data_IF_782149401029
#
_entry.id   IF_782149401029
#
_cell.length_a   1.000
_cell.length_b   1.000
_cell.length_c   1.000
_cell.angle_alpha   90.00
_cell.angle_beta   90.00
_cell.angle_gamma   90.00
#
_symmetry.space_group_name_H-M   'P 1'
#
loop_
_entity.id
_entity.type
_entity.pdbx_description
1 polymer ?
#
# COMPACT_ATOMS: atom_id res chain seq x y z
N UNK A 1 -5.29 16.73 46.93
CA UNK A 1 -7.02 16.61 46.35
C UNK A 1 -6.89 17.45 45.17
N UNK A 2 -6.86 17.52 44.13
CA UNK A 2 -6.72 18.21 42.87
C UNK A 2 -7.71 18.11 41.56
N UNK A 3 -8.70 18.18 41.62
CA UNK A 3 -9.87 18.01 40.52
C UNK A 3 -9.92 18.64 38.96
N UNK A 4 -9.46 18.61 38.43
CA UNK A 4 -9.32 19.11 36.96
C UNK A 4 -10.23 18.75 36.10
N UNK A 5 -11.25 20.21 36.03
CA UNK A 5 -12.53 19.83 34.73
C UNK A 5 -11.64 19.71 33.55
N UNK A 6 -12.48 18.97 32.85
CA UNK A 6 -12.04 19.33 31.16
C UNK A 6 -13.25 19.99 30.72
N UNK A 7 -13.38 20.86 29.99
CA UNK A 7 -14.00 22.03 29.06
C UNK A 7 -13.99 20.80 27.77
N UNK A 8 -15.53 21.00 27.12
CA UNK A 8 -15.76 20.46 26.27
C UNK A 8 -15.78 21.51 25.20
N UNK A 9 -14.84 21.67 24.10
CA UNK A 9 -15.62 22.47 22.85
C UNK A 9 -15.89 21.60 22.20
N UNK A 10 -17.24 21.89 21.78
CA UNK A 10 -18.24 21.50 20.79
C UNK A 10 -18.09 22.18 19.42
N UNK A 11 -17.75 21.13 18.58
CA UNK A 11 -17.14 21.37 16.98
C UNK A 11 -18.82 21.63 15.96
N UNK A 12 -18.75 22.88 15.69
CA UNK A 12 -20.23 23.25 14.80
C UNK A 12 -19.49 23.01 13.51
N UNK A 13 -20.01 21.95 12.66
CA UNK A 13 -20.18 21.28 11.43
C UNK A 13 -20.55 22.48 10.28
N UNK A 14 -21.02 23.39 10.11
CA UNK A 14 -22.16 24.48 9.54
C UNK A 14 -20.86 25.05 8.49
N UNK A 15 -19.67 25.35 8.84
CA UNK A 15 -18.68 25.84 8.70
C UNK A 15 -17.79 25.31 7.44
N UNK A 16 -18.13 24.10 7.26
CA UNK A 16 -17.32 23.28 5.83
C UNK A 16 -17.86 23.72 4.90
N UNK A 17 -19.12 24.01 4.31
CA UNK A 17 -20.35 24.17 3.19
C UNK A 17 -19.56 24.98 2.47
N UNK A 18 -19.75 26.50 2.96
CA UNK A 18 -19.70 27.76 2.36
C UNK A 18 -18.39 27.80 1.16
N UNK A 19 -17.61 26.77 1.31
CA UNK A 19 -15.58 26.73 0.75
C UNK A 19 -15.91 25.93 -0.61
N UNK A 20 -17.26 25.06 -0.73
CA UNK A 20 -17.24 24.24 -2.15
C UNK A 20 -17.71 25.40 -3.24
N UNK A 21 -18.93 25.92 -2.86
CA UNK A 21 -19.59 26.70 -4.14
C UNK A 21 -18.73 27.86 -4.90
N UNK A 22 -18.06 28.31 -4.36
CA UNK A 22 -17.44 29.42 -4.85
C UNK A 22 -16.21 29.37 -6.38
N UNK A 23 -16.09 27.31 -6.24
CA UNK A 23 -15.04 26.62 -8.00
C UNK A 23 -15.71 26.75 -9.17
N UNK A 24 -17.45 26.87 -9.16
CA UNK A 24 -17.83 26.58 -10.53
C UNK A 24 -18.54 27.32 -10.70
N UNK A 25 -17.82 27.92 -11.11
CA UNK A 25 -18.60 29.23 -12.49
C UNK A 25 -17.53 30.18 -13.40
N UNK A 26 -17.33 29.41 -14.43
CA UNK A 26 -16.41 30.51 -15.33
C UNK A 26 -17.69 30.06 -16.64
N UNK A 27 -18.08 31.00 -18.08
CA UNK A 27 -19.01 30.23 -19.15
C UNK A 27 -18.37 30.31 -20.38
N UNK A 28 -18.78 29.50 -21.23
CA UNK A 28 -18.22 29.29 -22.64
C UNK A 28 -18.91 30.77 -23.23
N UNK A 29 -18.05 31.38 -24.51
CA UNK A 29 -18.27 32.13 -25.15
C UNK A 29 -17.62 32.72 -26.69
N UNK A 30 -18.48 32.40 -27.50
CA UNK A 30 -17.87 33.22 -29.54
C UNK A 30 -17.10 33.82 -29.13
N UNK A 31 -16.52 33.90 -30.54
CA UNK A 31 -17.37 33.87 -31.60
C UNK A 31 -15.99 34.32 -33.32
N UNK A 32 -16.12 34.52 -34.35
CA UNK A 32 -15.53 33.97 -35.40
C UNK A 32 -14.93 35.30 -35.96
N UNK A 33 -13.82 35.38 -36.60
CA UNK A 33 -13.34 36.40 -37.90
C UNK A 33 -12.44 35.93 -38.91
N UNK A 34 -12.84 35.72 -40.01
CA UNK A 34 -12.71 35.83 -41.62
C UNK A 34 -11.93 36.96 -41.90
N UNK A 35 -10.91 36.98 -42.93
CA UNK A 35 -10.80 37.97 -44.04
C UNK A 35 -9.63 38.12 -44.49
N UNK A 36 -9.02 38.18 -45.75
CA UNK A 36 -7.74 37.10 -46.47
C UNK A 36 -7.05 38.51 -46.96
N UNK A 37 -6.02 38.09 -47.68
CA UNK A 37 -5.05 38.45 -48.74
C UNK A 37 -4.66 37.42 -49.72
N UNK A 38 -5.00 38.24 -50.93
CA UNK A 38 -4.44 36.85 -52.57
C UNK A 38 -4.06 38.39 -53.14
N UNK A 39 -3.40 37.14 -54.48
CA UNK A 39 -2.64 37.83 -55.33
C UNK A 39 -1.21 37.79 -55.59
N UNK A 40 -0.53 36.50 -56.05
CA UNK A 40 -0.09 36.83 -57.23
C UNK A 40 0.43 35.49 -57.67
N UNK A 41 -0.40 34.84 -58.90
CA UNK A 41 0.44 33.94 -59.97
C UNK A 41 0.65 35.09 -61.19
N UNK A 42 1.65 34.41 -62.35
CA UNK A 42 2.16 32.96 -62.63
C UNK A 42 3.57 32.50 -62.81
N UNK A 43 3.72 31.32 -63.60
CA UNK A 43 4.44 30.75 -64.24
C UNK A 43 5.25 29.52 -64.09
N UNK A 44 5.13 28.23 -64.90
CA UNK A 44 5.56 27.53 -65.41
C UNK A 44 6.27 26.42 -64.71
N UNK A 45 6.61 24.62 -65.40
CA UNK A 45 7.20 24.01 -65.01
C UNK A 45 7.92 23.49 -63.50
N UNK A 46 6.10 22.68 -63.31
CA UNK A 46 6.97 21.26 -62.20
C UNK A 46 6.65 19.78 -62.89
N UNK A 47 7.91 19.46 -62.96
CA UNK A 47 8.38 17.85 -63.37
C UNK A 47 7.53 17.28 -61.87
N UNK A 48 6.92 16.33 -62.55
CA UNK A 48 6.70 15.71 -61.54
C UNK A 48 7.97 14.72 -60.61
N UNK A 49 8.52 14.98 -59.14
CA UNK A 49 9.46 14.10 -58.72
C UNK A 49 8.73 12.49 -58.61
N UNK A 50 9.39 11.81 -59.21
CA UNK A 50 8.97 10.59 -59.29
C UNK A 50 9.45 9.93 -57.45
N UNK A 51 8.53 9.60 -57.02
CA UNK A 51 8.39 8.87 -55.57
C UNK A 51 8.45 7.64 -55.59
N UNK A 52 9.44 6.94 -55.65
CA UNK A 52 9.53 5.84 -55.47
C UNK A 52 8.59 5.10 -53.93
N UNK A 53 7.95 3.85 -53.86
CA UNK A 53 7.00 3.48 -52.92
C UNK A 53 8.21 3.15 -52.01
N UNK A 54 7.94 3.61 -50.80
CA UNK A 54 9.07 3.34 -49.76
C UNK A 54 8.74 1.93 -48.73
N UNK A 55 8.23 0.93 -49.62
CA UNK A 55 7.90 -0.35 -48.82
C UNK A 55 8.75 -1.06 -49.21
N UNK A 56 9.89 -1.23 -49.22
CA UNK A 56 11.32 -2.03 -49.35
C UNK A 56 12.25 -2.11 -48.22
N UNK A 57 11.52 -2.24 -47.16
CA UNK A 57 12.61 -2.49 -45.83
C UNK A 57 11.14 -3.20 -44.70
N UNK A 58 11.04 -4.30 -45.04
CA UNK A 58 10.52 -5.26 -43.75
C UNK A 58 11.43 -5.51 -42.79
N UNK A 59 11.57 -5.14 -41.71
CA UNK A 59 12.32 -4.95 -40.48
C UNK A 59 12.02 -6.88 -40.25
N UNK A 60 13.41 -7.26 -40.03
CA UNK A 60 12.98 -8.44 -39.64
C UNK A 60 12.55 -9.45 -38.29
N UNK A 61 11.67 -9.61 -37.94
CA UNK A 61 10.69 -10.00 -36.97
C UNK A 61 11.82 -10.45 -36.12
N UNK A 62 12.08 -9.67 -35.28
CA UNK A 62 12.71 -9.68 -34.13
C UNK A 62 11.86 -11.05 -33.58
N UNK A 63 12.51 -12.25 -32.65
CA UNK A 63 11.70 -13.09 -31.87
C UNK A 63 10.40 -12.33 -31.10
N UNK A 64 9.66 -12.32 -31.28
CA UNK A 64 8.74 -11.61 -29.68
C UNK A 64 9.35 -12.63 -28.75
N UNK A 65 9.76 -12.20 -27.93
CA UNK A 65 9.99 -13.05 -26.44
C UNK A 65 8.38 -13.17 -26.45
N UNK A 66 8.13 -14.37 -26.27
CA UNK A 66 6.80 -14.70 -26.17
C UNK A 66 6.53 -14.54 -24.55
N UNK A 67 5.78 -13.26 -23.98
CA UNK A 67 5.25 -12.95 -22.64
C UNK A 67 4.87 -14.39 -22.01
N UNK A 68 5.69 -14.79 -21.29
CA UNK A 68 5.31 -16.31 -20.77
C UNK A 68 4.06 -16.10 -20.21
N UNK A 69 3.22 -16.76 -20.17
CA UNK A 69 2.18 -16.90 -19.79
C UNK A 69 1.60 -16.26 -18.49
N UNK A 70 1.08 -15.65 -18.43
CA UNK A 70 0.52 -14.94 -16.93
C UNK A 70 0.12 -16.00 -15.92
N UNK A 71 0.90 -16.23 -15.12
CA UNK A 71 1.11 -17.10 -14.29
C UNK A 71 -0.20 -16.99 -13.58
N UNK A 72 -1.95 -17.54 -13.91
CA UNK A 72 -2.94 -17.21 -13.20
C UNK A 72 -2.81 -17.96 -11.62
N UNK A 73 -1.73 -17.17 -10.89
CA UNK A 73 -1.81 -17.55 -9.68
C UNK A 73 -3.17 -17.68 -9.12
N UNK A 74 -3.22 -19.58 -9.20
CA UNK A 74 -4.60 -19.61 -8.36
C UNK A 74 -4.72 -18.93 -7.21
N UNK A 75 -5.71 -18.70 -6.62
CA UNK A 75 -5.92 -18.39 -5.12
C UNK A 75 -6.37 -19.75 -4.67
N UNK A 76 -5.07 -19.45 -2.90
CA UNK A 76 -5.04 -20.84 -2.95
C UNK A 76 -6.67 -21.29 -1.90
N UNK A 77 -6.84 -21.89 -1.88
CA UNK A 77 -7.72 -22.08 -1.03
C UNK A 77 -8.12 -22.31 0.18
N UNK A 78 -8.96 -21.52 0.97
CA UNK A 78 -9.54 -21.45 2.16
C UNK A 78 -9.00 -22.34 3.00
N UNK A 79 -8.71 -22.71 4.37
CA UNK A 79 -7.78 -23.42 4.62
C UNK A 79 -8.63 -23.64 6.37
N UNK A 80 -9.10 -25.02 6.26
CA UNK A 80 -10.14 -25.58 6.81
C UNK A 80 -9.26 -24.57 8.31
N UNK A 81 -8.90 -24.98 8.88
CA UNK A 81 -8.48 -24.48 10.55
C UNK A 81 -8.59 -22.77 10.61
N UNK A 82 -8.47 -22.21 9.65
CA UNK A 82 -9.46 -21.20 9.42
C UNK A 82 -11.09 -20.83 10.53
N UNK A 83 -11.84 -21.54 9.85
CA UNK A 83 -12.96 -21.71 10.16
C UNK A 83 -13.45 -22.42 11.46
N UNK A 84 -12.68 -23.52 11.91
CA UNK A 84 -12.86 -24.36 12.73
C UNK A 84 -12.39 -24.19 14.10
N UNK A 85 -11.24 -23.66 13.69
CA UNK A 85 -10.32 -23.13 15.15
C UNK A 85 -10.06 -21.42 15.25
N UNK A 86 -9.79 -20.99 14.16
CA UNK A 86 -9.43 -19.59 14.19
C UNK A 86 -10.34 -18.67 14.64
N UNK A 87 -11.64 -18.11 13.58
CA UNK A 87 -12.74 -17.42 14.09
C UNK A 87 -13.60 -17.72 15.37
N UNK A 88 -13.50 -19.24 15.76
CA UNK A 88 -14.00 -19.41 17.42
C UNK A 88 -13.40 -19.15 18.08
N UNK A 89 -11.68 -19.03 18.12
CA UNK A 89 -10.65 -18.58 19.55
C UNK A 89 -10.60 -17.25 19.17
N UNK A 90 -11.18 -16.54 18.17
CA UNK A 90 -11.13 -15.06 18.22
C UNK A 90 -12.39 -14.84 18.61
N UNK A 91 -13.52 -15.24 18.97
CA UNK A 91 -14.93 -15.05 19.00
C UNK A 91 -15.70 -14.10 17.98
N UNK A 92 -15.22 -14.97 16.83
CA UNK A 92 -15.81 -13.99 15.35
C UNK A 92 -16.77 -15.32 14.37
N UNK A 93 -17.77 -14.73 14.17
CA UNK A 93 -18.89 -15.31 13.18
C UNK A 93 -17.98 -16.32 11.78
N UNK A 94 -18.46 -17.38 11.95
CA UNK A 94 -18.11 -18.86 11.17
C UNK A 94 -18.72 -17.95 9.46
N UNK A 95 -19.55 -17.61 9.62
CA UNK A 95 -19.94 -16.68 8.24
C UNK A 95 -18.69 -15.81 7.37
N UNK A 96 -18.10 -14.70 7.93
CA UNK A 96 -17.27 -13.76 7.78
C UNK A 96 -16.88 -14.39 6.76
N UNK A 97 -16.42 -13.34 6.07
CA UNK A 97 -15.43 -13.32 4.54
C UNK A 97 -14.38 -13.26 5.12
N UNK A 98 -13.49 -14.18 4.33
CA UNK A 98 -11.98 -13.94 4.41
C UNK A 98 -11.51 -14.07 3.19
N UNK A 99 -10.86 -13.09 3.06
CA UNK A 99 -9.89 -13.14 1.98
C UNK A 99 -8.13 -13.26 1.63
N UNK A 100 -7.48 -14.45 0.78
CA UNK A 100 -6.23 -14.43 0.63
C UNK A 100 -5.68 -13.21 -0.07
N UNK A 101 -4.83 -12.33 0.81
CA UNK A 101 -3.93 -11.18 0.95
C UNK A 101 -3.09 -11.51 -0.71
N UNK A 102 -1.77 -12.56 -0.40
CA UNK A 102 -0.79 -12.88 -0.83
C UNK A 102 -0.03 -13.98 0.13
N UNK A 103 0.94 -14.47 -0.95
CA UNK A 103 2.10 -15.43 -0.27
C UNK A 103 3.32 -15.11 -0.33
N UNK A 104 4.27 -14.96 0.80
CA UNK A 104 5.18 -14.42 0.68
C UNK A 104 6.57 -15.48 1.04
N UNK A 105 7.65 -15.09 1.01
CA UNK A 105 8.75 -16.01 2.12
C UNK A 105 8.97 -15.15 3.36
N UNK A 106 9.27 -15.05 3.96
CA UNK A 106 9.97 -14.62 5.52
C UNK A 106 11.06 -14.60 5.18
N UNK A 107 11.62 -13.35 5.48
CA UNK A 107 12.67 -12.96 5.34
C UNK A 107 13.36 -12.11 7.01
N UNK A 108 14.85 -12.36 7.28
CA UNK A 108 15.72 -11.74 7.91
C UNK A 108 14.98 -10.39 9.06
N UNK A 109 14.32 -9.55 7.73
CA UNK A 109 13.73 -8.30 8.24
C UNK A 109 12.51 -8.46 9.09
N UNK A 110 11.76 -8.99 8.95
CA UNK A 110 10.50 -9.62 9.61
C UNK A 110 10.47 -10.28 10.36
N UNK A 111 12.09 -10.98 10.86
CA UNK A 111 12.81 -11.63 12.20
C UNK A 111 13.33 -10.55 13.26
N UNK A 112 13.88 -9.58 12.65
CA UNK A 112 14.45 -8.93 13.33
C UNK A 112 14.00 -8.28 14.33
N UNK A 113 14.51 -8.03 15.51
CA UNK A 113 14.12 -7.27 16.73
C UNK A 113 14.38 -5.96 16.71
N UNK A 114 15.22 -5.61 16.08
CA UNK A 114 15.45 -4.26 16.07
C UNK A 114 14.37 -3.55 15.10
N UNK A 115 13.99 -3.69 13.96
CA UNK A 115 13.09 -3.35 13.13
C UNK A 115 11.47 -3.94 13.77
N UNK A 116 11.15 -5.23 14.27
CA UNK A 116 10.56 -5.43 14.97
C UNK A 116 9.03 -5.00 14.28
N UNK A 117 9.19 -5.20 12.93
CA UNK A 117 7.91 -5.56 11.65
C UNK A 117 7.78 -6.33 10.91
N UNK A 118 6.79 -6.78 10.29
CA UNK A 118 6.74 -7.38 9.03
C UNK A 118 6.18 -6.83 8.04
N UNK A 119 6.30 -7.58 7.04
CA UNK A 119 6.13 -6.39 5.63
C UNK A 119 5.36 -6.84 4.90
N UNK A 120 3.98 -6.48 4.15
CA UNK A 120 3.15 -7.30 3.57
C UNK A 120 3.77 -7.23 2.19
N UNK A 121 3.11 -8.04 1.36
CA UNK A 121 3.48 -8.10 -0.11
C UNK A 121 2.61 -7.14 -0.90
N UNK A 122 3.56 -6.19 -1.69
CA UNK A 122 2.59 -4.90 -2.47
C UNK A 122 1.37 -5.14 -3.23
N UNK A 123 2.02 -6.22 -4.17
CA UNK A 123 0.41 -6.66 -5.43
C UNK A 123 -0.70 -7.01 -4.41
N UNK A 124 -0.90 -7.93 -3.44
CA UNK A 124 -1.40 -8.84 -2.84
C UNK A 124 -2.32 -7.29 -1.67
N UNK A 125 -1.45 -6.63 -1.32
CA UNK A 125 -2.21 -5.37 -0.67
C UNK A 125 -2.98 -4.98 -1.49
N UNK A 126 -2.48 -4.03 -2.76
CA UNK A 126 -3.24 -3.45 -3.69
C UNK A 126 -4.45 -3.68 -4.05
N UNK A 127 -3.82 -5.46 -4.63
CA UNK A 127 -5.45 -6.03 -5.38
C UNK A 127 -5.95 -6.84 -4.52
N UNK A 128 -6.19 -7.14 -3.33
CA UNK A 128 -6.91 -7.90 -2.41
C UNK A 128 -7.09 -7.24 -0.96
N UNK A 129 -6.06 -6.67 -0.24
CA UNK A 129 -6.14 -5.76 0.96
C UNK A 129 -7.01 -4.78 0.84
N UNK A 130 -6.53 -3.75 -0.08
CA UNK A 130 -7.17 -2.50 -0.23
C UNK A 130 -8.69 -2.40 -0.63
N UNK A 131 -9.68 -3.43 -1.24
CA UNK A 131 -10.73 -3.09 -1.53
C UNK A 131 -11.87 -3.83 -0.27
N UNK A 132 -11.23 -4.84 0.26
CA UNK A 132 -12.13 -5.18 1.57
C UNK A 132 -11.75 -3.91 2.86
N UNK A 133 -11.17 -2.49 2.96
CA UNK A 133 -11.25 -2.13 3.93
C UNK A 133 -12.06 -0.47 3.39
N UNK A 134 -12.55 0.21 4.52
CA UNK A 134 -13.52 1.49 4.28
C UNK A 134 -12.33 2.25 4.22
N UNK A 135 -13.05 3.55 3.19
CA UNK A 135 -12.18 5.23 3.25
C UNK A 135 -11.42 5.17 4.09
N UNK A 136 -12.09 5.19 5.65
CA UNK A 136 -11.33 5.91 6.90
C UNK A 136 -10.30 4.87 7.08
N UNK A 137 -10.52 3.28 6.90
CA UNK A 137 -9.44 2.54 7.65
C UNK A 137 -7.97 2.68 6.21
N UNK A 138 -8.39 3.10 5.11
CA UNK A 138 -7.35 3.12 3.81
C UNK A 138 -7.15 4.55 4.18
N UNK A 139 -7.44 5.35 4.57
CA UNK A 139 -7.07 6.74 5.50
C UNK A 139 -5.71 6.40 6.49
N UNK A 140 -6.35 5.70 7.60
CA UNK A 140 -5.76 5.08 8.73
C UNK A 140 -4.48 4.63 8.10
N UNK A 141 -4.35 3.57 7.11
CA UNK A 141 -3.70 2.73 6.77
C UNK A 141 -2.47 3.30 5.96
N UNK A 142 -2.90 4.49 5.52
CA UNK A 142 -1.83 5.20 3.97
C UNK A 142 -1.96 4.47 2.80
N UNK A 143 -3.41 3.90 2.93
CA UNK A 143 -3.38 3.39 1.53
C UNK A 143 -4.52 3.85 0.72
N UNK A 144 -5.02 5.52 1.02
CA UNK A 144 -6.23 5.58 0.47
C UNK A 144 -5.56 5.78 -1.10
N UNK A 145 -4.46 6.61 -1.32
CA UNK A 145 -3.54 6.94 -2.76
C UNK A 145 -2.70 5.84 -3.08
N UNK A 146 -2.90 5.82 -4.23
CA UNK A 146 -1.32 5.38 -5.04
C UNK A 146 0.00 5.88 -4.73
N UNK A 147 0.97 5.65 -4.63
CA UNK A 147 2.48 6.09 -4.36
C UNK A 147 2.60 6.66 -5.20
N UNK A 148 2.30 8.04 -5.60
CA UNK A 148 2.86 9.04 -6.85
C UNK A 148 4.15 8.11 -7.10
N UNK A 149 4.65 8.30 -8.52
CA UNK A 149 6.10 8.12 -8.35
C UNK A 149 6.33 9.25 -8.35
N UNK A 150 7.87 8.84 -7.39
CA UNK A 150 8.72 9.92 -7.25
C UNK A 150 9.47 10.13 -7.80
N UNK A 151 9.42 11.05 -7.99
CA UNK A 151 10.76 12.07 -9.32
C UNK A 151 12.07 11.22 -8.74
N UNK A 152 12.67 10.46 -9.32
CA UNK A 152 14.20 10.19 -9.09
C UNK A 152 14.62 11.59 -8.79
N UNK A 153 15.09 12.03 -7.20
CA UNK A 153 16.09 13.09 -7.15
C UNK A 153 17.14 12.70 -7.57
N UNK A 154 17.50 13.66 -8.91
CA UNK A 154 19.13 13.82 -9.08
C UNK A 154 19.84 14.30 -7.89
N UNK A 155 21.01 13.05 -7.39
CA UNK A 155 21.68 13.78 -6.35
C UNK A 155 22.39 15.23 -6.90
N UNK A 156 21.72 16.23 -6.37
CA UNK A 156 22.63 17.48 -6.52
C UNK A 156 23.91 17.30 -5.87
N UNK A 157 24.72 17.53 -6.92
CA UNK A 157 26.62 18.01 -5.91
C UNK A 157 26.29 18.47 -4.73
N UNK A 158 26.99 17.79 -3.56
CA UNK A 158 27.19 19.06 -2.52
C UNK A 158 28.49 19.98 -3.25
N UNK A 159 27.90 21.25 -2.65
CA UNK A 159 28.90 22.71 -3.39
C UNK A 159 30.07 23.03 -2.45
N UNK A 160 31.38 23.10 -2.35
CA UNK A 160 32.10 23.35 -1.29
C UNK A 160 32.25 23.99 -0.58
N UNK A 161 32.92 23.77 0.98
CA UNK A 161 32.80 24.48 2.34
C UNK A 161 33.66 25.48 2.13
N UNK A 162 33.07 26.65 2.57
CA UNK A 162 34.10 27.77 3.12
C UNK A 162 34.27 27.98 4.43
N UNK A 163 35.60 27.32 4.87
CA UNK A 163 36.31 26.86 6.17
C UNK A 163 37.23 28.65 6.29
N UNK A 164 36.23 28.96 7.71
CA UNK A 164 36.77 30.14 8.82
C UNK A 164 36.39 29.68 9.92
N UNK A 165 36.68 29.31 10.74
CA UNK A 165 38.04 29.03 11.70
C UNK A 165 37.86 29.03 13.15
N UNK A 166 38.29 27.92 14.06
CA UNK A 166 38.21 28.04 15.20
C UNK A 166 37.63 29.07 16.32
N UNK A 167 36.70 28.01 17.48
CA UNK A 167 37.43 27.74 18.60
C UNK A 167 37.10 26.00 19.18
N UNK A 168 38.27 25.42 19.19
CA UNK A 168 37.96 24.08 20.07
C UNK A 168 37.13 24.40 21.76
N UNK A 169 36.04 23.44 21.47
CA UNK A 169 35.83 23.30 22.81
C UNK A 169 34.77 21.85 22.73
N UNK A 170 34.90 21.23 23.55
CA UNK A 170 34.69 19.92 24.31
C UNK A 170 33.41 19.76 24.21
N UNK A 171 32.44 19.79 23.04
CA UNK A 171 31.24 19.20 23.31
C UNK A 171 30.92 17.92 23.26
N UNK A 172 30.14 16.72 23.99
CA UNK A 172 30.07 15.74 23.85
C UNK A 172 28.85 15.80 22.81
N UNK A 173 29.36 15.42 21.75
CA UNK A 173 28.21 15.57 20.44
C UNK A 173 27.09 14.45 20.37
N UNK A 174 26.36 14.22 21.82
CA UNK A 174 25.24 13.06 21.93
C UNK A 174 24.62 13.10 20.66
N UNK A 175 25.21 12.42 19.49
CA UNK A 175 23.73 11.60 18.43
C UNK A 175 22.72 11.71 19.39
N UNK A 176 22.00 12.46 19.00
CA UNK A 176 20.36 12.28 19.02
C UNK A 176 20.03 11.67 18.11
N UNK A 177 19.86 10.25 18.36
CA UNK A 177 18.77 9.36 17.71
C UNK A 177 17.56 9.58 17.27
N UNK A 178 17.66 9.69 15.89
CA UNK A 178 16.43 10.36 15.47
C UNK A 178 15.28 9.48 15.85
N UNK A 179 14.76 9.70 16.59
CA UNK A 179 13.22 9.04 17.11
C UNK A 179 12.06 8.86 15.98
N UNK A 180 12.39 7.65 15.86
CA UNK A 180 11.84 6.98 14.44
C UNK A 180 10.19 7.79 14.19
N UNK A 181 10.29 8.44 13.24
CA UNK A 181 8.84 8.98 13.11
C UNK A 181 7.79 7.97 13.46
N UNK A 182 6.48 8.63 14.44
CA UNK A 182 5.09 8.25 14.64
C UNK A 182 4.35 7.85 13.47
N UNK A 183 4.37 6.56 12.78
CA UNK A 183 3.72 6.24 11.63
C UNK A 183 2.30 5.61 12.17
N UNK A 184 0.91 6.48 12.19
CA UNK A 184 -0.40 6.28 12.47
C UNK A 184 -0.44 5.29 11.92
N UNK A 185 -1.39 4.37 12.47
CA UNK A 185 -1.45 3.17 11.28
C UNK A 185 -3.54 2.58 11.72
N UNK A 186 -3.72 1.35 11.03
CA UNK A 186 -4.86 0.93 11.22
C UNK A 186 -4.64 -0.06 12.47
N UNK A 187 -5.33 -0.31 13.05
CA UNK A 187 -5.56 -1.38 14.44
C UNK A 187 -5.13 -3.04 13.51
N UNK A 188 -4.39 -3.62 13.71
CA UNK A 188 -4.57 -4.83 13.11
C UNK A 188 -4.23 -5.81 14.49
N UNK A 189 -4.97 -6.80 14.20
CA UNK A 189 -3.99 -8.14 14.93
C UNK A 189 -3.36 -8.92 14.22
N UNK A 190 -2.29 -9.68 14.35
CA UNK A 190 -1.46 -10.92 13.21
C UNK A 190 -2.17 -11.83 13.81
N UNK A 191 -2.43 -13.33 13.27
CA UNK A 191 -3.21 -14.48 14.12
C UNK A 191 -2.24 -15.50 13.16
N UNK A 192 -1.42 -16.89 14.45
CA UNK A 192 -1.28 -17.70 13.56
C UNK A 192 -1.49 -18.78 14.36
N UNK A 193 -1.54 -20.23 13.73
CA UNK A 193 -2.65 -21.35 14.24
C UNK A 193 -1.78 -21.71 15.84
N UNK A 194 -0.19 -21.55 15.75
CA UNK A 194 0.18 -22.04 16.83
C UNK A 194 0.33 -21.34 18.09
N UNK A 195 0.26 -19.85 17.47
CA UNK A 195 0.68 -18.33 18.85
C UNK A 195 -0.27 -17.95 18.79
N UNK A 196 -1.28 -18.19 18.72
CA UNK A 196 -2.58 -17.86 18.90
C UNK A 196 -3.08 -15.85 18.09
N UNK A 197 -4.08 -14.75 18.97
CA UNK A 197 -3.51 -13.66 18.31
C UNK A 197 -2.56 -12.88 18.98
N UNK A 198 -1.65 -11.66 18.55
CA UNK A 198 -0.99 -11.07 18.91
C UNK A 198 -1.95 -9.88 19.49
N UNK A 199 -1.37 -8.77 20.61
CA UNK A 199 -1.76 -7.73 20.61
C UNK A 199 -1.87 -6.82 19.82
N UNK A 200 -2.31 -5.76 19.80
CA UNK A 200 -3.01 -4.43 18.93
C UNK A 200 -1.51 -4.11 18.02
N UNK A 201 -1.51 -4.13 16.75
CA UNK A 201 -0.48 -4.11 16.26
C UNK A 201 -1.00 -2.84 15.30
N UNK A 202 -0.30 -1.95 14.60
CA UNK A 202 -0.57 -0.95 13.66
C UNK A 202 0.19 -1.37 12.37
N UNK A 203 -1.12 -1.50 11.32
CA UNK A 203 -0.83 -1.35 9.72
C UNK A 203 -0.64 -0.01 9.08
N UNK A 204 0.93 0.44 8.27
CA UNK A 204 0.66 1.43 7.81
C UNK A 204 1.67 1.01 6.63
N UNK A 205 1.25 1.82 5.30
CA UNK A 205 2.28 1.92 4.30
C UNK A 205 3.11 3.17 4.27
N UNK A 206 4.38 2.83 4.56
CA UNK A 206 5.78 3.94 4.99
C UNK A 206 6.34 4.50 3.88
N UNK A 207 5.95 6.41 3.67
CA UNK A 207 6.51 6.96 2.99
C UNK A 207 7.99 6.51 2.71
N UNK A 208 8.25 6.21 3.16
CA UNK A 208 10.43 6.04 2.59
C UNK A 208 10.51 4.93 1.71
N UNK A 209 9.80 3.98 2.14
CA UNK A 209 10.30 2.18 1.43
C UNK A 209 8.85 2.02 0.80
N UNK A 210 7.89 2.61 0.88
CA UNK A 210 6.58 2.47 -0.02
C UNK A 210 5.79 0.97 0.10
N UNK A 211 6.40 0.41 1.45
CA UNK A 211 6.10 -1.26 1.75
C UNK A 211 5.01 -0.31 2.55
N UNK A 212 3.80 -1.49 2.97
CA UNK A 212 2.92 -1.84 3.89
C UNK A 212 3.31 -2.27 4.76
N UNK A 213 3.54 -1.87 6.02
CA UNK A 213 4.33 -2.65 7.07
C UNK A 213 2.89 -3.20 8.58
N UNK A 214 3.20 -3.36 9.14
CA UNK A 214 2.62 -4.09 10.49
C UNK A 214 3.94 -4.53 11.22
N UNK A 215 3.58 -3.10 12.22
CA UNK A 215 4.32 -2.65 13.46
C UNK A 215 3.66 -2.40 14.97
N UNK A 216 4.36 -3.00 15.93
CA UNK A 216 3.52 -2.64 17.57
C UNK A 216 4.54 -3.16 18.19
N UNK A 217 4.10 -2.84 20.00
CA UNK A 217 4.38 -3.56 20.82
C UNK A 217 3.74 -4.97 20.64
N UNK A 218 4.46 -6.42 21.10
CA UNK A 218 4.11 -7.14 21.51
C UNK A 218 4.31 -7.86 19.91
N UNK A 219 5.31 -7.45 18.79
CA UNK A 219 5.17 -8.03 17.71
C UNK A 219 6.86 -9.41 17.58
N UNK A 220 7.27 -9.12 18.80
CA UNK A 220 8.80 -10.13 19.15
C UNK A 220 8.00 -10.89 20.22
N UNK A 221 7.33 -11.20 20.52
CA UNK A 221 6.25 -11.69 21.47
C UNK A 221 5.80 -12.76 20.58
N UNK A 222 4.62 -11.86 19.98
CA UNK A 222 4.29 -12.84 18.96
C UNK A 222 4.90 -13.61 17.92
N UNK A 223 6.11 -13.01 17.01
CA UNK A 223 7.11 -14.39 16.24
C UNK A 223 7.53 -14.66 17.20
N UNK A 224 8.41 -15.14 18.38
CA UNK A 224 8.95 -15.94 18.87
C UNK A 224 7.78 -17.34 19.52
N UNK A 225 6.57 -16.90 19.95
CA UNK A 225 5.84 -18.37 19.69
C UNK A 225 4.80 -18.83 18.19
N UNK A 226 5.17 -17.90 17.11
CA UNK A 226 5.14 -18.63 15.95
C UNK A 226 6.48 -19.83 15.87
N UNK A 227 6.40 -20.32 14.75
CA UNK A 227 7.39 -21.36 14.49
C UNK A 227 8.32 -21.07 12.91
N UNK A 228 8.01 -19.42 13.06
CA UNK A 228 8.81 -18.69 11.55
C UNK A 228 10.33 -18.76 11.62
N UNK A 229 10.66 -19.19 10.60
CA UNK A 229 12.20 -19.48 10.13
C UNK A 229 12.34 -18.41 8.74
N UNK A 230 13.61 -17.84 8.52
CA UNK A 230 13.78 -17.45 7.02
C UNK A 230 13.36 -18.66 6.52
N UNK A 231 13.23 -17.81 5.12
CA UNK A 231 12.94 -18.38 3.66
C UNK A 231 11.68 -19.34 4.04
N UNK A 232 11.14 -19.57 5.57
CA UNK A 232 9.57 -20.10 5.32
C UNK A 232 8.47 -19.10 4.27
N UNK A 233 7.92 -20.53 3.58
CA UNK A 233 6.92 -19.36 3.10
C UNK A 233 5.45 -19.40 3.52
N UNK A 234 5.00 -17.88 3.86
CA UNK A 234 3.65 -17.74 4.01
C UNK A 234 2.48 -17.41 3.56
N UNK A 235 1.10 -18.03 3.35
CA UNK A 235 -0.05 -17.05 3.22
C UNK A 235 -0.60 -16.35 4.33
N UNK A 236 -1.16 -15.39 3.93
CA UNK A 236 -1.35 -13.96 4.07
C UNK A 236 -3.06 -14.21 4.22
N UNK A 237 -4.51 -14.48 5.14
CA UNK A 237 -5.56 -14.33 5.27
C UNK A 237 -5.37 -12.59 6.06
N UNK A 238 -7.15 -12.36 5.12
CA UNK A 238 -7.70 -10.90 6.06
C UNK A 238 -8.75 -11.29 6.40
N UNK A 239 -9.13 -10.69 7.40
CA UNK A 239 -10.86 -10.72 7.81
C UNK A 239 -11.09 -9.59 8.77
N UNK A 240 -12.28 -9.13 8.81
CA UNK A 240 -12.60 -7.92 9.58
C UNK A 240 -14.34 -8.41 9.71
N UNK A 241 -14.63 -8.88 10.84
CA UNK A 241 -15.71 -8.35 11.28
C UNK A 241 -17.02 -6.96 11.77
N UNK A 242 -17.64 -6.87 10.32
CA UNK A 242 -17.98 -5.38 10.62
C UNK A 242 -18.78 -5.06 11.76
N UNK A 243 -19.44 -3.46 12.35
CA UNK A 243 -20.81 -3.80 13.05
C UNK A 243 -21.94 -4.01 12.15
N UNK A 244 -22.94 -4.79 12.99
CA UNK A 244 -24.35 -5.05 12.31
C UNK A 244 -25.47 -4.05 13.26
N UNK A 245 -26.06 -3.55 12.60
CA UNK A 245 -26.96 -2.87 13.90
C UNK A 245 -28.51 -2.93 13.39
N UNK A 246 -29.65 -3.14 13.85
CA UNK A 246 -30.65 -3.40 13.28
C UNK A 246 -31.42 -3.12 14.29
N UNK A 247 -32.61 -2.47 14.03
CA UNK A 247 -33.48 -1.69 14.73
C UNK A 247 -32.62 -0.61 15.81
N UNK A 248 -31.54 -0.17 15.51
CA UNK A 248 -30.80 0.85 16.41
C UNK A 248 -29.60 0.29 17.68
N UNK A 249 -30.16 -1.51 17.74
CA UNK A 249 -28.77 -2.23 18.37
C UNK A 249 -27.81 -2.82 17.47
N UNK A 250 -27.03 -2.85 18.19
CA UNK A 250 -25.96 -3.57 17.70
C UNK A 250 -26.11 -4.71 17.56
N UNK A 251 -25.92 -5.69 16.90
CA UNK A 251 -26.07 -7.19 16.96
C UNK A 251 -24.49 -7.88 16.98
N UNK A 252 -23.67 -7.24 16.36
CA UNK A 252 -22.42 -7.98 15.89
C UNK A 252 -21.26 -6.43 16.33
N UNK A 253 -20.83 -6.42 17.30
CA UNK A 253 -19.40 -5.47 17.15
C UNK A 253 -18.57 -5.54 16.27
N UNK A 254 -17.71 -4.44 15.72
CA UNK A 254 -16.99 -4.36 14.94
C UNK A 254 -15.37 -5.13 15.62
N UNK A 255 -14.65 -5.81 15.13
CA UNK A 255 -13.67 -6.37 15.27
C UNK A 255 -12.27 -5.54 14.55
N UNK A 256 -11.35 -5.63 15.09
CA UNK A 256 -9.83 -5.18 14.27
C UNK A 256 -10.22 -6.01 13.00
N UNK A 257 -9.34 -5.61 11.97
CA UNK A 257 -8.57 -6.57 11.17
C UNK A 257 -7.23 -7.46 11.55
N UNK A 258 -7.99 -8.08 11.44
CA UNK A 258 -7.09 -9.86 11.55
C UNK A 258 -6.27 -10.10 10.50
N UNK A 259 -5.11 -10.47 10.22
CA UNK A 259 -4.20 -11.05 9.37
C UNK A 259 -4.06 -12.57 9.80
N UNK A 260 -3.98 -13.32 9.49
CA UNK A 260 -3.64 -15.02 10.01
C UNK A 260 -2.58 -15.16 8.79
N UNK A 261 -1.83 -15.11 9.05
CA UNK A 261 -0.55 -15.59 8.57
C UNK A 261 -0.34 -17.28 8.75
N UNK A 262 -0.48 -17.90 7.55
CA UNK A 262 -0.14 -19.54 7.66
C UNK A 262 0.84 -19.99 6.89
N UNK A 263 2.17 -20.65 7.96
CA UNK A 263 3.21 -21.82 7.44
C UNK A 263 2.53 -22.48 6.17
N UNK A 264 3.41 -22.50 4.96
CA UNK A 264 3.08 -23.73 4.00
C UNK A 264 3.91 -24.42 4.30
N UNK A 265 3.37 -26.10 4.48
CA UNK A 265 4.16 -26.98 4.84
C UNK A 265 4.91 -27.79 3.14
N UNK A 266 6.37 -27.67 3.34
CA UNK A 266 7.13 -27.84 1.98
C UNK A 266 6.36 -29.29 1.53
N UNK A 267 5.63 -29.72 1.31
CA UNK A 267 4.72 -31.17 0.58
C UNK A 267 4.27 -30.19 0.05
N UNK A 268 3.27 -29.00 0.05
CA UNK A 268 2.23 -29.24 -1.51
C UNK A 268 3.20 -28.47 -2.30
N UNK A 269 4.78 -28.14 -2.57
CA UNK A 269 5.37 -27.85 -3.76
C UNK A 269 6.21 -29.12 -4.72
N UNK A 270 5.49 -30.58 -3.99
CA UNK A 270 5.87 -32.08 -5.11
C UNK A 270 4.59 -32.18 -5.72
N UNK A 271 3.40 -32.09 -5.62
CA UNK A 271 2.36 -31.88 -6.33
C UNK A 271 2.26 -31.13 -7.46
N UNK A 272 2.80 -30.24 -7.89
CA UNK A 272 2.85 -29.18 -8.49
C UNK A 272 4.23 -29.45 -9.48
N UNK A 273 5.04 -30.60 -9.52
CA UNK A 273 6.27 -30.47 -10.38
C UNK A 273 6.06 -32.28 -10.65
N UNK A 274 5.12 -33.07 -10.44
CA UNK A 274 4.54 -34.27 -10.98
C UNK A 274 3.48 -34.27 -11.78
N UNK A 275 2.90 -33.54 -12.52
CA UNK A 275 2.05 -33.07 -13.83
C UNK A 275 2.72 -32.39 -14.76
#
# INVERSE_FOLDING_TARGET
>A
MGKRTLAMVLYDPAAAHQQRDAKRARPSAHAGAVVPYDTAQPAANVEPINAVPLNAFAPHPRPRRALAPAIIQQVPEEPACLRELILPALGLRNDLAVHFVDSKRVTDTDLDAHQNRFRLPADGVLRRLRPILTPGELDAANLLHDPLPKPRRQQLEPEPLQLESLTADEGKNVRKKRQGMVHGGLPVRLVDLAAGASGELLLSRWSSSSGTIVKGGGFMDFVRRCSFREHDVVDIWAFKQREVRLFGKTMVQESHLHLFILKRDGTQQQQSRQE
#
